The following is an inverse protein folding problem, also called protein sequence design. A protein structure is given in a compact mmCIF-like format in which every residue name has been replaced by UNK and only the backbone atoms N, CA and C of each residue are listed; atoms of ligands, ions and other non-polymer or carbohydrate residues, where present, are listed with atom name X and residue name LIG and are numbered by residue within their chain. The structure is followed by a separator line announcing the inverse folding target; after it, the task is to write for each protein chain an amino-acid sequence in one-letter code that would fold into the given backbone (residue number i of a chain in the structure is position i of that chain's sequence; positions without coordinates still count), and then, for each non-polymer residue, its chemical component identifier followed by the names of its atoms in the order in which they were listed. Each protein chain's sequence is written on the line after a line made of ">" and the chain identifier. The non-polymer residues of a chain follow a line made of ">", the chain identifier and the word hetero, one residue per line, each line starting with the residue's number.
data_IF_677725199798
#
_entry.id   IF_677725199798
#
_cell.length_a   1.000
_cell.length_b   1.000
_cell.length_c   1.000
_cell.angle_alpha   90.00
_cell.angle_beta   90.00
_cell.angle_gamma   90.00
#
_symmetry.space_group_name_H-M   'P 1'
#
loop_
_entity.id
_entity.type
_entity.pdbx_description
1 polymer ?
#
# COMPACT_ATOMS: atom_id res chain seq x y z
N UNK A 1 -6.59 -12.01 6.53
CA UNK A 1 -5.73 -10.65 5.76
C UNK A 1 -6.40 -9.65 6.86
N UNK A 2 -5.53 -9.09 7.93
CA UNK A 2 -5.77 -8.06 9.13
C UNK A 2 -5.60 -6.75 8.44
N UNK A 3 -6.50 -5.61 8.73
CA UNK A 3 -6.27 -4.40 8.56
C UNK A 3 -6.55 -3.57 9.80
N UNK A 4 -5.84 -2.23 9.67
CA UNK A 4 -5.82 -0.80 10.48
C UNK A 4 -6.26 -0.15 9.44
N UNK A 5 -7.27 0.49 9.72
CA UNK A 5 -8.00 1.89 9.25
C UNK A 5 -7.71 3.48 10.08
N UNK A 6 -6.80 3.87 10.01
CA UNK A 6 -6.61 5.43 10.55
C UNK A 6 -7.33 5.84 10.04
N UNK A 7 -8.40 6.64 9.85
CA UNK A 7 -9.56 7.28 9.13
C UNK A 7 -9.06 9.35 9.39
N UNK A 8 -8.40 9.69 10.58
CA UNK A 8 -8.27 11.08 10.66
C UNK A 8 -6.96 11.27 10.26
N UNK A 9 -5.90 10.43 9.79
CA UNK A 9 -4.64 10.44 8.83
C UNK A 9 -5.10 9.90 7.85
N UNK A 10 -5.57 9.39 6.98
CA UNK A 10 -6.16 8.36 6.14
C UNK A 10 -5.01 7.51 5.46
N UNK A 11 -4.35 6.94 6.12
CA UNK A 11 -3.78 5.83 6.33
C UNK A 11 -4.50 4.06 6.60
N UNK A 12 -4.43 3.40 5.68
CA UNK A 12 -4.54 2.03 5.86
C UNK A 12 -3.18 0.87 6.32
N UNK A 13 -3.16 0.09 7.15
CA UNK A 13 -2.36 -0.68 7.53
C UNK A 13 -2.84 -1.87 7.20
N UNK A 14 -2.10 -2.72 6.19
CA UNK A 14 -2.26 -4.22 6.03
C UNK A 14 -1.28 -4.99 6.46
N UNK A 15 -1.56 -6.21 6.75
CA UNK A 15 -0.48 -7.81 7.56
C UNK A 15 -1.26 -8.66 6.35
N UNK A 16 -0.36 -8.88 5.49
CA UNK A 16 -0.64 -9.73 4.42
C UNK A 16 0.01 -11.29 5.11
N UNK A 17 0.47 -11.10 5.71
CA UNK A 17 1.35 -12.49 6.54
C UNK A 17 0.29 -13.68 7.01
N UNK A 18 -1.38 -12.71 7.50
CA UNK A 18 -1.93 -13.33 8.36
C UNK A 18 -2.98 -14.04 6.98
N UNK A 19 -3.30 -13.48 5.89
CA UNK A 19 -4.00 -14.30 5.11
C UNK A 19 -3.35 -15.52 4.56
N UNK A 20 -2.10 -15.55 4.51
CA UNK A 20 -1.06 -16.89 4.36
C UNK A 20 -1.10 -17.36 3.20
N UNK A 21 -1.69 -16.63 2.10
CA UNK A 21 -1.39 -17.03 0.47
C UNK A 21 -1.26 -15.58 -0.46
N UNK A 22 -0.68 -15.54 -1.49
CA UNK A 22 -0.84 -14.21 -2.55
C UNK A 22 -2.42 -14.51 -3.17
N UNK A 23 -3.05 -15.38 -3.20
CA UNK A 23 -4.34 -15.85 -4.05
C UNK A 23 -5.49 -14.74 -2.51
N UNK A 24 -5.05 -15.48 -1.31
CA UNK A 24 -6.13 -14.75 -0.42
C UNK A 24 -5.68 -13.75 -0.31
N UNK A 25 -4.56 -12.59 -0.35
CA UNK A 25 -4.23 -11.50 -0.04
C UNK A 25 -4.91 -10.63 -1.20
N UNK A 26 -4.40 -11.10 -2.45
CA UNK A 26 -5.43 -10.69 -3.88
C UNK A 26 -6.87 -10.41 -3.75
N UNK A 27 -7.96 -11.62 -3.14
CA UNK A 27 -9.29 -11.99 -2.79
C UNK A 27 -9.34 -10.26 -1.63
N UNK A 28 -8.73 -11.06 -1.05
CA UNK A 28 -9.07 -9.83 0.65
C UNK A 28 -9.02 -8.21 0.10
N UNK A 29 -7.85 -8.01 -0.68
CA UNK A 29 -7.94 -6.87 -0.79
C UNK A 29 -8.60 -6.59 -2.08
N UNK A 30 -8.85 -6.90 -2.81
CA UNK A 30 -10.01 -6.67 -3.83
C UNK A 30 -11.15 -6.55 -2.84
N UNK A 31 -11.61 -7.27 -2.56
CA UNK A 31 -12.86 -7.07 -1.76
C UNK A 31 -13.09 -5.98 -0.79
N UNK A 32 -11.81 -5.38 -0.24
CA UNK A 32 -11.62 -4.34 0.65
C UNK A 32 -11.98 -2.82 -0.27
N UNK A 33 -11.15 -2.78 -1.20
CA UNK A 33 -10.81 -1.74 -1.89
C UNK A 33 -12.57 -1.33 -2.41
N UNK A 34 -13.24 -2.68 -2.79
CA UNK A 34 -14.65 -2.84 -3.68
C UNK A 34 -15.28 -1.99 -2.59
N UNK A 35 -15.31 -2.25 -1.45
CA UNK A 35 -16.24 -1.93 -0.28
C UNK A 35 -16.10 -0.38 -0.04
N UNK A 36 -14.67 -0.20 0.04
CA UNK A 36 -13.88 1.17 -0.03
C UNK A 36 -13.46 1.92 -0.54
N UNK A 37 -13.58 2.00 -1.69
CA UNK A 37 -12.72 2.80 -3.29
C UNK A 37 -12.24 3.58 -2.91
N UNK A 38 -12.31 4.90 -1.81
CA UNK A 38 -11.45 5.83 -1.25
C UNK A 38 -9.87 5.53 -0.85
N UNK A 39 -9.99 3.94 -0.32
CA UNK A 39 -8.99 3.75 0.53
C UNK A 39 -7.48 3.77 -0.74
N UNK A 40 -8.29 3.61 -2.05
CA UNK A 40 -7.09 3.61 -3.39
C UNK A 40 -6.51 4.55 -2.91
N UNK A 41 -7.00 5.80 -2.88
CA UNK A 41 -6.21 7.27 -2.56
C UNK A 41 -5.41 7.78 -1.66
N UNK A 42 -4.88 6.56 -0.46
CA UNK A 42 -4.88 7.00 0.87
C UNK A 42 -3.45 6.17 0.71
N UNK A 43 -2.64 6.62 1.83
CA UNK A 43 -1.34 6.01 2.53
C UNK A 43 -1.68 4.63 2.58
N UNK A 44 -0.47 3.57 2.37
CA UNK A 44 -0.65 2.44 2.77
C UNK A 44 0.51 1.57 3.18
N UNK A 45 0.31 1.41 4.55
CA UNK A 45 1.69 0.33 5.11
C UNK A 45 1.39 -0.90 5.30
N UNK A 46 2.12 -1.70 4.30
CA UNK A 46 1.70 -3.41 3.86
C UNK A 46 2.74 -3.69 4.79
N UNK A 47 2.73 -4.90 6.12
CA UNK A 47 3.74 -5.93 6.07
C UNK A 47 3.68 -7.27 5.58
N UNK A 48 4.76 -7.05 4.87
CA UNK A 48 4.92 -8.41 3.43
C UNK A 48 5.53 -9.89 4.07
N UNK A 49 5.76 -10.18 5.38
CA UNK A 49 6.79 -11.44 5.90
C UNK A 49 6.87 -11.74 7.07
N UNK A 50 6.56 -13.09 7.27
CA UNK A 50 6.63 -13.88 5.98
C UNK A 50 5.44 -14.65 5.13
N UNK A 51 5.90 -14.19 3.90
CA UNK A 51 4.69 -15.01 2.83
C UNK A 51 5.19 -16.39 2.46
N UNK A 52 4.13 -17.15 2.12
CA UNK A 52 4.15 -18.45 1.95
C UNK A 52 4.35 -18.88 0.33
N UNK A 53 4.11 -17.82 -0.59
CA UNK A 53 4.10 -17.73 -1.72
C UNK A 53 4.08 -16.15 -2.08
N UNK A 54 5.05 -15.91 -3.19
CA UNK A 54 5.18 -14.67 -4.04
C UNK A 54 3.86 -14.60 -4.98
N UNK A 55 3.96 -12.89 -5.28
CA UNK A 55 2.43 -12.49 -5.65
C UNK A 55 3.40 -12.73 -7.27
N UNK A 56 2.61 -12.65 -8.29
CA UNK A 56 2.80 -12.77 -9.71
C UNK A 56 2.14 -11.76 -10.40
N UNK A 57 2.90 -12.08 -11.61
CA UNK A 57 2.08 -10.46 -13.07
C UNK A 57 1.35 -10.68 -12.83
N UNK A 58 0.37 -12.03 -13.00
CA UNK A 58 -1.29 -12.31 -12.99
C UNK A 58 -2.36 -11.77 -11.55
N UNK A 59 -1.74 -11.94 -10.33
CA UNK A 59 -2.06 -11.28 -9.14
C UNK A 59 -2.27 -9.86 -9.51
N UNK A 60 -1.35 -8.85 -9.69
CA UNK A 60 -0.99 -7.83 -10.32
C UNK A 60 -1.92 -7.20 -10.94
N UNK A 61 -1.90 -8.14 -12.18
CA UNK A 61 -3.14 -7.66 -13.14
C UNK A 61 -4.25 -7.42 -12.18
N UNK A 62 -4.73 -8.36 -12.06
CA UNK A 62 -6.45 -8.05 -11.33
C UNK A 62 -6.60 -7.08 -10.43
N UNK A 63 -5.38 -7.26 -9.26
CA UNK A 63 -5.52 -5.48 -9.01
C UNK A 63 -5.67 -4.58 -9.05
N UNK A 64 -5.01 -4.42 -10.61
CA UNK A 64 -4.64 -3.33 -11.19
C UNK A 64 -6.41 -3.04 -11.70
N UNK A 65 -6.90 -4.28 -12.29
CA UNK A 65 -8.17 -4.13 -12.85
C UNK A 65 -9.20 -3.46 -12.11
N UNK A 66 -9.33 -4.04 -10.61
CA UNK A 66 -10.25 -3.53 -9.27
C UNK A 66 -9.74 -2.41 -8.62
N UNK A 67 -8.31 -1.69 -9.32
CA UNK A 67 -7.90 -0.48 -8.91
C UNK A 67 -8.80 0.93 -9.15
N UNK A 68 -9.33 2.10 -8.71
CA UNK A 68 -10.26 2.84 -8.89
C UNK A 68 -9.34 3.92 -9.50
N UNK A 69 -9.68 4.96 -9.97
CA UNK A 69 -8.95 6.14 -10.25
C UNK A 69 -8.17 6.46 -10.06
N UNK A 70 -7.05 6.80 -10.79
CA UNK A 70 -5.50 7.56 -10.09
C UNK A 70 -5.82 8.87 -9.10
N UNK A 71 -5.16 8.67 -7.61
CA UNK A 71 -5.85 9.41 -6.76
C UNK A 71 -5.80 11.15 -6.98
N UNK A 72 -6.09 11.94 -6.48
CA UNK A 72 -6.32 13.23 -6.93
C UNK A 72 -4.88 13.93 -6.22
N UNK A 73 -4.03 13.30 -5.73
CA UNK A 73 -3.03 13.99 -4.81
C UNK A 73 -2.07 12.76 -4.62
N UNK A 74 -0.70 12.24 -4.82
CA UNK A 74 0.14 11.67 -4.68
C UNK A 74 -0.01 10.77 -3.53
N UNK A 75 -0.49 9.39 -3.48
CA UNK A 75 -0.59 8.52 -2.56
C UNK A 75 0.93 7.74 -2.46
N UNK A 76 1.05 7.31 -1.29
CA UNK A 76 2.61 6.10 -0.96
C UNK A 76 2.09 4.69 -0.38
N UNK A 77 2.31 3.98 -0.90
CA UNK A 77 3.12 1.92 0.01
C UNK A 77 4.22 1.96 -0.01
N UNK A 78 3.78 1.99 1.32
CA UNK A 78 5.25 1.23 2.39
C UNK A 78 5.20 0.14 2.63
N UNK A 79 5.96 -0.74 1.71
CA UNK A 79 6.07 -2.66 2.07
C UNK A 79 7.16 -2.90 3.07
N UNK A 80 6.96 -3.14 4.10
CA UNK A 80 7.87 -3.56 5.68
C UNK A 80 8.53 -5.21 5.02
N UNK A 81 9.91 -4.98 4.51
CA UNK A 81 10.02 -6.24 4.35
C UNK A 81 11.32 -6.33 4.19
N UNK A 82 12.00 -7.35 4.43
CA UNK A 82 13.51 -7.82 4.31
C UNK A 82 14.18 -8.33 3.10
N UNK A 83 13.10 -8.44 2.23
CA UNK A 83 12.92 -9.33 0.99
C UNK A 83 13.75 -7.92 0.00
N UNK A 84 15.29 -8.07 -0.40
CA UNK A 84 15.99 -7.38 -1.06
C UNK A 84 15.33 -7.22 -2.35
N UNK A 85 14.40 -8.05 -3.23
CA UNK A 85 14.28 -8.32 -4.75
C UNK A 85 12.95 -7.42 -4.65
N UNK A 86 12.11 -7.10 -3.41
CA UNK A 86 10.94 -6.23 -3.75
C UNK A 86 11.21 -4.93 -4.02
N UNK A 87 11.94 -4.53 -4.00
CA UNK A 87 12.73 -3.03 -4.75
C UNK A 87 12.40 -2.49 -6.28
N UNK A 88 12.70 -4.34 -6.78
CA UNK A 88 12.35 -3.83 -8.45
C UNK A 88 10.78 -4.17 -8.80
N UNK A 89 10.22 -4.77 -7.49
CA UNK A 89 8.32 -4.76 -8.18
C UNK A 89 8.38 -3.51 -7.68
N UNK A 90 8.45 -3.05 -6.43
CA UNK A 90 8.26 -1.70 -6.18
C UNK A 90 8.11 -0.44 -7.66
N UNK A 91 9.40 -0.51 -8.47
CA UNK A 91 9.29 0.19 -9.44
C UNK A 91 8.55 -0.15 -10.29
N UNK A 92 8.55 -1.77 -10.49
CA UNK A 92 7.31 -1.48 -11.53
C UNK A 92 5.54 -1.68 -11.28
N UNK A 93 5.52 -1.49 -9.63
CA UNK A 93 4.46 -0.80 -9.30
C UNK A 93 4.21 0.41 -9.47
N UNK A 94 5.01 1.13 -9.14
CA UNK A 94 5.12 2.78 -9.53
C UNK A 94 4.63 2.89 -11.42
N UNK A 95 5.04 2.50 -12.20
CA UNK A 95 4.35 2.07 -13.38
C UNK A 95 3.17 1.88 -13.51
N UNK A 96 2.37 0.52 -12.88
CA UNK A 96 1.11 -0.07 -12.91
C UNK A 96 0.09 0.98 -12.03
N UNK A 97 0.43 1.71 -10.78
CA UNK A 97 -0.58 2.63 -10.09
C UNK A 97 -0.02 3.81 -10.50
N UNK A 98 -0.55 5.03 -11.31
CA UNK A 98 -0.78 6.27 -11.58
C UNK A 98 -0.41 7.08 -10.27
N UNK A 99 -0.27 8.30 -9.91
CA UNK A 99 0.35 8.95 -9.13
C UNK A 99 0.22 7.79 -7.39
N UNK A 100 0.81 6.73 -7.66
CA UNK A 100 1.16 6.28 -6.25
C UNK A 100 2.38 5.90 -6.26
N UNK A 101 3.39 6.59 -5.37
CA UNK A 101 4.89 5.76 -5.36
C UNK A 101 4.91 4.54 -4.21
N UNK A 102 5.79 3.21 -4.07
CA UNK A 102 5.83 2.07 -3.15
C UNK A 102 7.35 2.96 -2.87
N UNK A 103 7.63 2.42 -1.53
CA UNK A 103 9.09 2.37 -1.32
C UNK A 103 9.06 0.97 0.01
N UNK A 104 10.14 0.52 0.16
CA UNK A 104 10.56 -0.42 1.02
C UNK A 104 11.05 0.07 2.16
N UNK A 105 10.52 -0.77 3.14
CA UNK A 105 11.08 -0.62 4.86
C UNK A 105 11.54 -1.47 5.40
N UNK A 106 12.43 -2.21 6.45
CA UNK A 106 12.85 -2.86 7.18
C UNK A 106 11.71 -2.93 8.43
N UNK A 107 11.22 -1.85 8.77
CA UNK A 107 10.75 -2.15 9.96
C UNK A 107 9.49 -1.03 10.17
N UNK A 108 8.21 -1.96 11.34
CA UNK A 108 6.72 -0.79 10.97
C UNK A 108 7.10 0.39 11.61
N UNK A 109 7.64 0.85 12.03
CA UNK A 109 8.19 1.89 12.92
C UNK A 109 8.49 3.03 12.25
N UNK A 110 9.67 2.79 11.20
CA UNK A 110 10.55 3.76 10.44
C UNK A 110 9.40 3.63 9.02
N UNK A 111 8.42 2.73 8.99
CA UNK A 111 7.61 3.08 7.77
C UNK A 111 6.22 3.50 8.50
N UNK A 112 5.60 3.89 9.53
CA UNK A 112 5.32 4.76 10.55
C UNK A 112 5.75 6.10 10.63
N UNK A 113 6.31 6.35 11.27
CA UNK A 113 7.28 7.39 10.61
C UNK A 113 7.64 8.32 9.71
N UNK A 114 7.88 7.03 8.28
CA UNK A 114 7.91 7.97 6.87
C UNK A 114 6.55 8.49 6.55
N UNK A 115 5.54 8.08 7.13
CA UNK A 115 3.80 8.49 6.27
C UNK A 115 3.54 9.46 7.23
N UNK A 116 4.05 9.39 8.24
CA UNK A 116 3.49 10.31 9.49
C UNK A 116 4.20 11.81 9.10
N UNK A 117 5.58 11.87 8.41
CA UNK A 117 6.15 12.68 7.93
C UNK A 117 5.41 13.89 6.79
N UNK A 118 5.33 12.43 5.98
CA UNK A 118 4.66 13.08 4.50
C UNK A 118 2.94 14.21 4.63
N UNK A 119 2.65 13.30 6.07
CA UNK A 119 1.04 14.06 5.93
C UNK A 119 1.57 15.09 6.63
N UNK A 120 2.31 15.63 8.02
CA UNK A 120 2.88 16.66 8.22
C UNK A 120 2.99 17.48 7.24
N UNK A 121 4.42 17.41 6.19
CA UNK A 121 4.21 18.07 5.38
C UNK A 121 3.49 18.40 4.21
N UNK A 122 2.53 17.55 3.99
CA UNK A 122 0.89 17.68 3.06
C UNK A 122 0.30 18.79 3.81
N UNK A 123 -0.10 18.54 5.01
CA UNK A 123 -0.81 19.04 5.70
C UNK A 123 -0.43 21.21 5.70
N UNK A 124 1.48 21.12 6.20
CA UNK A 124 1.91 22.62 6.32
C UNK A 124 1.60 22.97 4.69
N UNK A 125 1.81 22.20 3.66
CA UNK A 125 1.73 22.81 2.09
C UNK A 125 0.30 23.46 1.92
N UNK A 126 -0.73 22.90 2.63
CA UNK A 126 -2.20 23.35 2.40
C UNK A 126 -2.62 24.58 3.38
N UNK A 127 -1.91 24.94 4.29
CA UNK A 127 -1.99 25.41 5.29
C UNK A 127 -1.26 26.75 4.94
N UNK A 128 -0.20 26.87 4.53
CA UNK A 128 0.57 27.82 4.08
C UNK A 128 0.31 28.39 2.65
N UNK A 129 -0.90 28.23 2.27
CA UNK A 129 -1.36 29.05 1.13
C UNK A 129 -2.00 30.23 1.80
#
# INVERSE_FOLDING_TARGET
>A
MRYEIDEANRVLMLDLVSAGSADRVLKATVDLITHRPELCSWDWIVECEPMTDDATVQHLAKLAEAWGPPPPVEAVTVFVTHDRMLHLWARVLDFQFVRRKHFIERDIDIARRFVARRQSARIAKMNGK
#
